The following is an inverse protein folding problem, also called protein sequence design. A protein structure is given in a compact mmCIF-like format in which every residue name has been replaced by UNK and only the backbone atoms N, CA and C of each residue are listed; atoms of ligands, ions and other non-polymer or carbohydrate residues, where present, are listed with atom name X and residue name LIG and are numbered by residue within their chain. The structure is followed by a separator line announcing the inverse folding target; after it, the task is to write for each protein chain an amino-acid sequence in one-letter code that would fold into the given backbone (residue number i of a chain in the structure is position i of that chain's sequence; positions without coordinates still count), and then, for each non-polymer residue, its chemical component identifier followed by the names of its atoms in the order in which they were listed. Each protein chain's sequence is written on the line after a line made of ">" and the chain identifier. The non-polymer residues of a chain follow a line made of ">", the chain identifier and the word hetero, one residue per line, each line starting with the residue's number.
data_IF_455506525252
#
_entry.id   IF_455506525252
#
_cell.length_a   1.000
_cell.length_b   1.000
_cell.length_c   1.000
_cell.angle_alpha   90.00
_cell.angle_beta   90.00
_cell.angle_gamma   90.00
#
_symmetry.space_group_name_H-M   'P 1'
#
loop_
_entity.id
_entity.type
_entity.pdbx_description
1 polymer ?
#
# COMPACT_ATOMS: atom_id res chain seq x y z
N UNK A 1 13.39 34.54 9.01
CA UNK A 1 13.48 33.86 7.58
C UNK A 1 12.36 32.92 7.71
N UNK A 2 11.75 32.80 6.55
CA UNK A 2 10.19 31.76 6.32
C UNK A 2 11.44 30.23 6.61
N UNK A 3 10.55 29.58 7.83
CA UNK A 3 11.03 28.24 8.37
C UNK A 3 10.82 27.44 7.20
N UNK A 4 11.23 26.51 6.66
CA UNK A 4 10.73 25.39 5.81
C UNK A 4 9.43 24.65 6.25
N UNK A 5 8.25 25.08 5.25
CA UNK A 5 7.23 24.10 5.74
C UNK A 5 7.03 22.66 5.79
N UNK A 6 8.23 21.93 5.00
CA UNK A 6 8.13 20.46 4.81
C UNK A 6 9.54 20.09 4.75
N UNK A 7 10.01 18.87 5.35
CA UNK A 7 10.99 18.10 4.51
C UNK A 7 10.86 17.07 3.81
N UNK A 8 11.21 16.25 3.12
CA UNK A 8 11.44 15.18 2.08
C UNK A 8 12.50 14.09 2.64
N UNK A 9 11.35 13.21 3.01
CA UNK A 9 12.64 11.78 3.02
C UNK A 9 11.97 10.70 2.40
N UNK A 10 12.22 9.68 2.50
CA UNK A 10 11.73 8.10 1.86
C UNK A 10 11.36 7.22 3.10
N UNK A 11 10.95 6.10 2.70
CA UNK A 11 10.49 5.05 3.89
C UNK A 11 10.29 3.51 2.98
N UNK A 12 10.10 2.30 3.24
CA UNK A 12 10.28 1.48 2.83
C UNK A 12 8.61 0.88 2.67
N UNK A 13 8.06 0.43 2.26
CA UNK A 13 7.01 0.18 2.34
C UNK A 13 6.45 -0.86 3.48
N UNK A 14 7.39 -2.07 3.94
CA UNK A 14 7.13 -2.67 5.14
C UNK A 14 7.48 -1.63 6.04
N UNK A 15 8.22 -0.28 6.25
CA UNK A 15 7.98 0.57 7.62
C UNK A 15 7.02 1.11 7.50
N UNK A 16 6.25 1.86 6.32
CA UNK A 16 4.66 2.10 6.36
C UNK A 16 3.61 1.03 6.72
N UNK A 17 3.61 0.02 6.28
CA UNK A 17 2.64 -0.42 6.36
C UNK A 17 2.86 -1.19 8.11
N UNK A 18 4.08 -1.25 8.69
CA UNK A 18 4.56 -1.50 10.00
C UNK A 18 4.16 0.00 10.82
N UNK A 19 4.25 0.90 10.65
CA UNK A 19 3.68 2.13 11.54
C UNK A 19 2.69 2.43 11.38
N UNK A 20 1.46 1.77 10.35
CA UNK A 20 0.41 1.87 10.23
C UNK A 20 -0.45 0.92 11.08
N UNK A 21 0.30 0.00 11.21
CA UNK A 21 0.08 -1.53 12.07
C UNK A 21 0.40 -1.29 13.43
N UNK A 22 0.84 0.01 13.97
CA UNK A 22 1.65 0.31 15.65
C UNK A 22 0.33 1.28 15.79
N UNK A 23 -0.26 1.70 14.83
CA UNK A 23 -1.25 3.28 15.34
C UNK A 23 -0.43 4.25 15.29
N UNK A 24 1.01 4.57 14.58
CA UNK A 24 2.38 5.19 14.51
C UNK A 24 1.88 6.28 13.64
N UNK A 25 1.27 5.99 12.15
CA UNK A 25 0.40 6.67 11.24
C UNK A 25 -0.98 6.31 11.53
N UNK A 26 -1.84 7.56 12.04
CA UNK A 26 -3.02 7.61 11.96
C UNK A 26 -3.81 8.13 10.56
N UNK A 27 -4.59 7.25 9.82
CA UNK A 27 -5.33 7.30 8.68
C UNK A 27 -7.16 8.10 9.45
N UNK A 28 -6.52 9.57 8.84
CA UNK A 28 -7.71 10.16 9.44
C UNK A 28 -9.43 9.39 8.72
N UNK A 29 -10.43 9.40 9.75
CA UNK A 29 -11.61 8.42 9.86
C UNK A 29 -12.63 9.38 9.19
N UNK A 30 -12.55 10.64 8.91
CA UNK A 30 -13.50 11.56 7.70
C UNK A 30 -13.08 11.49 6.41
N UNK A 31 -11.79 10.22 5.83
CA UNK A 31 -11.64 10.53 4.76
C UNK A 31 -12.42 10.34 3.86
N UNK A 32 -11.93 10.19 2.39
CA UNK A 32 -13.33 10.02 0.97
C UNK A 32 -13.06 8.22 0.96
N UNK A 33 -14.11 7.38 0.98
CA UNK A 33 -13.83 6.31 1.10
C UNK A 33 -13.05 5.97 -0.68
N UNK A 34 -12.59 4.89 -0.04
CA UNK A 34 -11.83 3.70 -1.47
C UNK A 34 -12.59 4.02 -2.67
N UNK A 35 -11.48 4.88 -3.12
CA UNK A 35 -12.01 5.09 -4.57
C UNK A 35 -11.22 4.42 -5.92
N UNK A 36 -10.23 4.14 -5.51
CA UNK A 36 -9.54 3.28 -6.59
C UNK A 36 -10.29 1.88 -6.79
N UNK A 37 -10.07 1.93 -8.23
CA UNK A 37 -10.63 0.48 -8.85
C UNK A 37 -9.91 -0.76 -8.58
N UNK A 38 -9.93 -1.69 -8.86
CA UNK A 38 -9.02 -2.86 -8.33
C UNK A 38 -7.68 -2.89 -9.07
N UNK A 39 -8.11 -2.67 -10.44
CA UNK A 39 -7.25 -2.50 -11.73
C UNK A 39 -6.21 -1.52 -11.15
N UNK A 40 -6.20 -0.12 -10.47
CA UNK A 40 -5.18 0.64 -9.99
C UNK A 40 -4.59 0.46 -8.69
N UNK A 41 -5.06 -0.63 -8.16
CA UNK A 41 -4.16 -1.33 -7.23
C UNK A 41 -3.81 -2.48 -7.38
N UNK A 42 -3.71 -3.11 -8.28
CA UNK A 42 -2.61 -3.81 -9.26
C UNK A 42 -1.64 -3.07 -10.42
N UNK A 43 -2.22 -2.20 -11.13
CA UNK A 43 -1.03 -1.26 -11.44
C UNK A 43 -0.25 -0.81 -10.47
N UNK A 44 -0.27 -0.95 -9.55
CA UNK A 44 0.60 -0.26 -7.99
C UNK A 44 1.42 -1.26 -7.90
N UNK A 45 0.74 -1.97 -7.54
CA UNK A 45 1.13 -3.49 -7.31
C UNK A 45 2.49 -3.82 -8.71
N UNK A 46 2.47 -3.98 -9.49
CA UNK A 46 3.10 -3.85 -10.86
C UNK A 46 4.62 -2.90 -11.05
N UNK A 47 4.29 -1.35 -10.76
CA UNK A 47 4.83 -0.30 -10.59
C UNK A 47 5.91 -0.41 -9.17
N UNK A 48 5.52 -1.19 -8.18
CA UNK A 48 6.45 -1.56 -7.53
C UNK A 48 7.47 -2.87 -7.36
N UNK A 49 6.58 -3.73 -8.26
CA UNK A 49 7.71 -5.05 -8.40
C UNK A 49 8.44 -4.81 -9.45
N UNK A 50 8.43 -3.87 -10.26
CA UNK A 50 9.34 -2.95 -11.44
C UNK A 50 9.95 -2.07 -10.58
N UNK A 51 10.23 -1.29 -9.90
CA UNK A 51 11.33 -0.41 -9.26
C UNK A 51 10.42 0.72 -9.69
N UNK A 52 9.82 0.71 -9.92
CA UNK A 52 9.09 2.16 -10.37
C UNK A 52 8.59 3.27 -9.75
N UNK A 53 8.67 4.42 -9.72
CA UNK A 53 8.47 5.87 -8.55
C UNK A 53 7.03 5.92 -8.88
N UNK A 54 6.32 5.64 -7.45
CA UNK A 54 4.94 5.28 -6.81
C UNK A 54 4.49 6.47 -6.23
N UNK A 55 5.17 8.06 -6.53
CA UNK A 55 4.76 9.21 -5.76
C UNK A 55 5.77 9.15 -4.71
N UNK A 56 4.78 10.35 -3.95
CA UNK A 56 4.87 10.50 -2.45
C UNK A 56 4.06 10.57 -1.52
N UNK A 57 3.99 10.08 -0.41
CA UNK A 57 3.10 10.16 0.89
C UNK A 57 3.25 11.31 1.95
N UNK A 58 1.88 12.38 2.14
CA UNK A 58 2.33 13.55 2.68
C UNK A 58 1.59 13.05 3.90
N UNK A 59 2.45 13.16 5.54
CA UNK A 59 2.39 13.09 6.35
C UNK A 59 2.63 14.00 7.24
N UNK A 60 2.28 14.67 8.45
CA UNK A 60 1.83 15.69 9.58
C UNK A 60 2.53 15.22 10.89
N UNK A 61 3.33 15.58 11.41
CA UNK A 61 3.22 15.27 12.79
C UNK A 61 2.42 16.22 13.84
N UNK A 62 1.23 16.16 14.51
CA UNK A 62 0.97 17.02 14.79
C UNK A 62 0.79 16.67 16.57
N UNK A 63 1.66 17.57 17.56
CA UNK A 63 1.74 17.06 18.82
C UNK A 63 0.85 16.60 19.64
N UNK A 64 -0.21 17.46 19.32
CA UNK A 64 -1.36 18.32 19.86
C UNK A 64 -2.76 17.48 19.58
N UNK A 65 -2.62 16.46 19.10
CA UNK A 65 -4.38 16.07 18.54
C UNK A 65 -4.87 14.76 19.49
N UNK A 66 -5.71 15.07 20.50
CA UNK A 66 -6.30 14.41 21.27
C UNK A 66 -6.96 12.95 20.67
N UNK A 67 -6.38 11.83 21.46
CA UNK A 67 -7.18 10.57 20.87
C UNK A 67 -8.32 10.35 21.53
N UNK A 68 -9.16 9.23 20.69
CA UNK A 68 -10.57 9.33 21.15
C UNK A 68 -10.81 9.03 23.15
N UNK A 69 -10.10 8.38 23.41
CA UNK A 69 -9.46 7.95 24.73
C UNK A 69 -9.23 9.38 25.71
N UNK A 70 -8.65 10.40 25.47
CA UNK A 70 -8.23 11.34 26.55
C UNK A 70 -6.79 11.85 25.98
N UNK A 71 -5.82 10.56 25.62
CA UNK A 71 -4.64 10.82 25.84
C UNK A 71 -3.90 11.74 24.51
N UNK A 72 -3.11 12.43 24.99
CA UNK A 72 -2.20 13.32 23.56
C UNK A 72 -1.49 12.51 22.68
N UNK A 73 -1.66 12.42 21.70
CA UNK A 73 -0.52 11.65 20.65
C UNK A 73 0.50 12.08 21.14
N UNK A 74 1.79 10.89 21.06
CA UNK A 74 2.96 11.18 21.48
C UNK A 74 3.45 11.28 19.94
N UNK A 75 3.40 12.41 19.99
CA UNK A 75 4.52 12.70 18.05
C UNK A 75 3.36 11.68 16.89
N UNK A 76 2.25 10.65 16.86
CA UNK A 76 1.46 10.11 15.80
C UNK A 76 1.74 11.10 14.64
N UNK A 77 2.11 10.55 13.48
CA UNK A 77 1.65 11.23 12.07
C UNK A 77 0.54 10.80 11.27
N UNK A 78 -0.15 12.44 11.19
CA UNK A 78 -1.75 11.98 10.46
C UNK A 78 -1.22 11.90 9.08
N UNK A 79 -2.00 11.19 8.32
CA UNK A 79 -1.73 10.87 6.56
C UNK A 79 -2.40 11.89 5.87
N UNK A 80 -1.90 13.04 5.70
CA UNK A 80 -2.84 14.06 4.81
C UNK A 80 -2.91 13.69 3.55
N UNK A 81 -2.01 13.20 2.65
CA UNK A 81 -2.05 12.75 1.28
C UNK A 81 -1.83 11.62 1.22
N UNK A 82 -1.70 10.56 -0.01
CA UNK A 82 -1.19 9.02 -0.61
C UNK A 82 -2.36 8.38 0.32
N UNK A 83 -3.62 8.64 0.59
CA UNK A 83 -4.41 7.54 1.35
C UNK A 83 -4.56 6.30 0.75
N UNK A 84 -5.24 6.48 -1.10
CA UNK A 84 -5.56 5.59 -1.97
C UNK A 84 -4.66 4.65 -2.31
N UNK A 85 -2.71 4.76 -2.12
CA UNK A 85 -2.02 4.02 -2.13
C UNK A 85 -2.11 3.62 -0.68
N UNK A 86 -1.62 4.39 0.52
CA UNK A 86 -1.91 3.93 1.30
C UNK A 86 -3.12 2.61 1.94
N UNK A 87 -4.03 2.53 1.67
CA UNK A 87 -5.14 1.94 1.63
C UNK A 87 -4.64 0.42 0.29
N UNK A 88 -4.53 0.50 -0.84
CA UNK A 88 -4.11 -0.50 -1.31
C UNK A 88 -3.08 -1.23 -1.25
N UNK A 89 -1.79 -0.63 -0.49
CA UNK A 89 -0.62 -1.58 0.05
C UNK A 89 -1.66 -2.65 1.24
N UNK A 90 -2.36 -2.11 2.24
CA UNK A 90 -3.15 -2.22 3.21
C UNK A 90 -4.27 -3.90 2.87
N UNK A 91 -4.60 -3.24 1.91
CA UNK A 91 -5.66 -4.82 1.29
C UNK A 91 -4.50 -5.63 0.27
N UNK A 92 -3.50 -5.54 -0.74
CA UNK A 92 -2.97 -6.24 -1.25
C UNK A 92 -1.88 -6.86 -0.86
N UNK A 93 -0.59 -6.45 -0.12
CA UNK A 93 -0.08 -6.66 0.82
C UNK A 93 -0.33 -7.11 2.02
N UNK A 94 -1.24 -6.12 2.82
CA UNK A 94 -0.85 -6.47 3.97
C UNK A 94 -2.55 -7.34 4.65
N UNK A 95 -3.11 -7.87 3.59
CA UNK A 95 -4.19 -8.73 3.38
C UNK A 95 -5.73 -7.88 4.57
N UNK A 96 -5.70 -6.59 4.80
CA UNK A 96 -6.62 -6.14 5.68
C UNK A 96 -7.72 -5.71 4.51
N UNK A 97 -8.77 -6.31 5.33
CA UNK A 97 -10.47 -5.39 5.13
C UNK A 97 -10.28 -3.97 5.03
N UNK A 98 -11.20 -3.54 3.84
CA UNK A 98 -10.82 -1.88 3.87
C UNK A 98 -12.81 -1.54 3.82
N UNK A 99 -13.17 -0.67 4.05
CA UNK A 99 -14.59 0.18 3.21
C UNK A 99 -14.52 0.49 2.40
N UNK A 100 -15.10 0.07 1.56
CA UNK A 100 -14.83 1.47 0.25
C UNK A 100 -16.68 2.11 0.54
N UNK A 101 -16.54 3.14 -1.03
CA UNK A 101 -17.59 4.12 -0.80
C UNK A 101 -19.12 3.86 -0.44
N UNK A 102 -19.28 2.26 -0.37
CA UNK A 102 -20.58 1.96 0.45
C UNK A 102 -20.61 1.08 1.57
N UNK A 103 -19.71 1.52 2.47
CA UNK A 103 -19.79 1.43 3.80
C UNK A 103 -18.98 -0.23 3.72
N UNK A 104 -19.14 -0.80 3.04
CA UNK A 104 -19.04 -1.93 2.70
C UNK A 104 -17.46 -2.81 2.98
N UNK A 105 -17.51 -3.75 3.87
CA UNK A 105 -16.01 -4.53 4.10
C UNK A 105 -15.82 -5.01 2.46
N UNK A 106 -14.64 -5.19 1.79
CA UNK A 106 -14.03 -5.25 0.87
C UNK A 106 -12.30 -5.48 0.94
N UNK A 107 -11.64 -6.32 0.24
CA UNK A 107 -10.50 -6.65 0.12
C UNK A 107 -9.99 -6.83 -1.36
N UNK A 108 -9.12 -6.02 -2.03
CA UNK A 108 -8.56 -6.36 -3.04
C UNK A 108 -7.58 -7.22 -3.10
N UNK A 109 -7.76 -8.29 -3.77
CA UNK A 109 -6.85 -9.86 -3.76
C UNK A 109 -6.19 -9.51 -4.98
N UNK A 110 -5.07 -9.25 -5.02
CA UNK A 110 -4.04 -9.51 -6.60
C UNK A 110 -3.68 -10.77 -6.49
N UNK A 111 -3.84 -11.26 -7.84
CA UNK A 111 -3.14 -12.65 -8.08
C UNK A 111 -2.07 -12.11 -9.19
N UNK A 112 -0.76 -13.29 -9.03
CA UNK A 112 0.47 -12.79 -9.04
C UNK A 112 0.77 -14.50 -10.26
N UNK A 113 0.80 -14.64 -11.39
CA UNK A 113 1.93 -15.49 -12.56
C UNK A 113 3.38 -15.80 -12.46
N UNK A 114 3.58 -16.33 -11.41
CA UNK A 114 5.62 -16.99 -11.44
C UNK A 114 5.57 -17.40 -12.82
N UNK A 115 5.28 -18.01 -13.75
CA UNK A 115 5.47 -18.63 -15.03
C UNK A 115 5.77 -17.45 -16.53
N UNK A 116 4.71 -17.14 -16.13
CA UNK A 116 4.88 -15.49 -16.76
C UNK A 116 5.74 -14.26 -16.31
N UNK A 117 6.20 -14.12 -15.11
CA UNK A 117 7.02 -13.49 -14.70
C UNK A 117 8.55 -13.93 -15.16
N UNK A 118 8.75 -15.43 -14.87
CA UNK A 118 10.08 -15.95 -15.47
C UNK A 118 10.31 -15.87 -16.84
N UNK A 119 9.39 -15.32 -17.97
CA UNK A 119 9.58 -15.42 -19.36
C UNK A 119 10.65 -13.96 -19.87
N UNK A 120 10.56 -13.30 -19.14
CA UNK A 120 11.32 -11.86 -19.53
C UNK A 120 10.59 -10.79 -20.28
N UNK A 121 9.24 -11.40 -20.56
CA UNK A 121 8.37 -10.52 -21.43
C UNK A 121 8.02 -9.10 -20.89
N UNK A 122 8.15 -8.77 -20.97
CA UNK A 122 7.98 -7.09 -20.31
C UNK A 122 6.38 -6.20 -20.35
N UNK A 123 6.16 -7.44 -21.61
CA UNK A 123 4.36 -7.08 -22.07
C UNK A 123 3.61 -7.68 -21.22
N UNK A 124 4.34 -9.54 -20.60
CA UNK A 124 3.42 -10.45 -20.01
C UNK A 124 2.56 -9.82 -18.75
N UNK A 125 1.30 -9.96 -18.48
CA UNK A 125 0.45 -9.74 -17.29
C UNK A 125 1.11 -10.26 -15.92
N UNK A 126 1.89 -10.48 -15.75
CA UNK A 126 2.37 -11.00 -13.98
C UNK A 126 1.42 -10.53 -13.19
N UNK A 127 0.44 -9.54 -13.21
CA UNK A 127 -0.41 -9.29 -12.11
C UNK A 127 -1.47 -9.01 -12.27
N UNK A 128 -2.66 -9.62 -11.82
CA UNK A 128 -4.05 -9.45 -11.80
C UNK A 128 -4.93 -9.39 -10.92
N UNK A 129 -6.15 -9.03 -11.19
CA UNK A 129 -7.47 -8.29 -10.12
C UNK A 129 -7.78 -9.96 -9.94
N UNK A 130 -7.74 -10.50 -8.53
CA UNK A 130 -8.33 -12.19 -8.65
C UNK A 130 -9.67 -12.48 -9.21
N UNK A 131 -9.92 -13.20 -10.01
CA UNK A 131 -10.92 -14.02 -10.15
C UNK A 131 -11.06 -15.63 -9.86
N UNK A 132 -12.03 -16.11 -10.37
CA UNK A 132 -12.12 -17.55 -9.96
C UNK A 132 -11.42 -18.12 -11.29
N UNK A 133 -11.42 -17.50 -12.19
CA UNK A 133 -10.36 -18.25 -12.60
C UNK A 133 -8.98 -18.41 -12.62
N UNK A 134 -8.04 -17.37 -11.60
CA UNK A 134 -7.02 -17.62 -11.33
C UNK A 134 -7.20 -18.51 -9.92
N UNK A 135 -8.20 -18.53 -9.10
CA UNK A 135 -8.37 -19.34 -8.26
C UNK A 135 -8.49 -20.99 -8.38
N UNK A 136 -8.92 -21.27 -9.78
CA UNK A 136 -8.45 -22.25 -10.04
C UNK A 136 -7.19 -23.03 -11.17
N UNK A 137 -6.66 -22.10 -11.31
CA UNK A 137 -5.78 -22.10 -11.87
C UNK A 137 -4.04 -22.97 -11.33
N UNK A 138 -3.69 -23.77 -11.32
CA UNK A 138 -2.43 -24.24 -11.18
C UNK A 138 -1.45 -23.42 -10.91
N UNK A 139 -1.10 -22.19 -12.43
CA UNK A 139 -0.38 -21.47 -12.76
C UNK A 139 -0.09 -20.22 -11.87
N UNK A 140 -1.85 -19.81 -11.59
CA UNK A 140 -1.44 -18.42 -10.61
C UNK A 140 -1.37 -18.40 -9.01
N UNK A 141 -0.89 -17.69 -8.38
CA UNK A 141 -0.83 -17.44 -6.90
C UNK A 141 -2.13 -16.50 -6.95
N UNK A 142 -3.22 -17.10 -6.35
CA UNK A 142 -4.51 -16.13 -6.61
C UNK A 142 -4.26 -14.96 -5.55
N UNK A 143 -3.61 -14.68 -3.91
CA UNK A 143 -3.47 -13.70 -3.74
C UNK A 143 -2.25 -13.41 -3.12
N UNK A 144 -1.73 -12.41 -3.82
CA UNK A 144 -0.16 -12.16 -3.38
C UNK A 144 0.15 -11.69 -1.95
N UNK A 145 -0.76 -11.53 -0.81
CA UNK A 145 -1.19 -11.59 0.53
C UNK A 145 -0.45 -12.30 1.34
N UNK A 146 -0.89 -13.66 0.71
CA UNK A 146 0.11 -15.05 1.23
C UNK A 146 1.62 -14.87 1.05
N UNK A 147 1.88 -14.50 -0.10
CA UNK A 147 3.47 -14.51 0.29
C UNK A 147 3.89 -13.60 1.65
N UNK A 148 3.41 -12.17 1.48
CA UNK A 148 3.80 -11.35 2.45
C UNK A 148 3.52 -12.01 4.49
N UNK A 149 2.95 -12.87 4.20
CA UNK A 149 2.59 -13.40 5.76
C UNK A 149 3.49 -13.57 5.96
N UNK A 150 3.68 -13.42 8.01
CA UNK A 150 4.94 -13.66 8.59
C UNK A 150 5.32 -14.72 8.84
N UNK A 151 4.12 -15.76 8.41
CA UNK A 151 4.17 -17.19 8.70
C UNK A 151 4.12 -17.73 7.26
N UNK A 152 4.66 -17.45 6.27
CA UNK A 152 4.96 -17.71 5.15
C UNK A 152 5.72 -18.93 4.70
N UNK A 153 5.78 -20.45 4.35
CA UNK A 153 6.96 -21.06 4.31
C UNK A 153 7.22 -21.04 2.79
N UNK A 154 8.08 -20.56 2.69
CA UNK A 154 8.86 -20.74 1.14
C UNK A 154 8.65 -22.04 0.83
N UNK A 155 9.81 -22.32 1.34
CA UNK A 155 10.10 -23.92 0.82
C UNK A 155 9.05 -24.70 0.40
N UNK A 156 8.27 -24.65 2.07
CA UNK A 156 6.61 -25.75 1.09
C UNK A 156 6.00 -25.27 0.50
N UNK A 157 5.77 -24.07 0.17
CA UNK A 157 4.92 -23.56 -0.85
C UNK A 157 5.81 -23.85 -2.46
N UNK A 158 7.18 -23.85 -2.72
CA UNK A 158 7.73 -23.65 -3.61
C UNK A 158 7.58 -24.80 -4.13
N UNK A 159 7.97 -26.14 -2.93
CA UNK A 159 7.64 -27.46 -3.41
C UNK A 159 6.48 -28.30 -4.08
N UNK A 160 5.34 -27.37 -3.33
CA UNK A 160 3.93 -28.30 -3.76
C UNK A 160 3.61 -27.28 -4.77
N UNK A 161 4.06 -26.06 -5.38
CA UNK A 161 3.68 -25.29 -6.58
C UNK A 161 4.93 -26.45 -7.61
N UNK A 162 5.80 -26.32 -7.55
CA UNK A 162 6.93 -27.32 -8.75
C UNK A 162 6.16 -28.45 -8.57
N UNK A 163 5.86 -29.32 -7.86
CA UNK A 163 4.72 -30.34 -8.25
C UNK A 163 3.44 -30.49 -8.90
N UNK A 164 2.82 -29.22 -8.62
CA UNK A 164 1.71 -29.11 -9.96
C UNK A 164 2.54 -28.65 -11.64
N UNK A 165 3.42 -27.80 -10.78
CA UNK A 165 3.75 -27.34 -12.94
C UNK A 165 5.31 -27.88 -12.76
N UNK A 166 5.41 -29.15 -13.40
CA UNK A 166 6.51 -29.63 -13.08
C UNK A 166 7.55 -28.72 -14.39
N UNK A 167 6.97 -27.58 -15.18
CA UNK A 167 7.91 -27.29 -15.66
C UNK A 167 9.09 -26.12 -15.33
N UNK A 168 8.61 -25.63 -13.87
CA UNK A 168 8.98 -24.81 -13.11
C UNK A 168 10.24 -25.20 -11.86
N UNK A 169 11.24 -24.36 -12.42
CA UNK A 169 12.66 -24.87 -11.69
C UNK A 169 12.32 -24.46 -10.11
N UNK A 170 12.73 -25.22 -8.99
CA UNK A 170 12.27 -24.57 -8.19
C UNK A 170 13.09 -23.56 -7.24
N UNK A 171 14.59 -23.62 -7.90
CA UNK A 171 15.37 -21.81 -7.55
C UNK A 171 14.88 -20.79 -8.67
N UNK A 172 14.54 -21.32 -9.88
CA UNK A 172 13.96 -20.14 -10.33
C UNK A 172 12.63 -19.13 -9.79
N UNK A 173 11.93 -20.30 -9.11
CA UNK A 173 10.44 -20.48 -8.25
C UNK A 173 11.32 -18.95 -7.03
N UNK A 174 12.22 -19.63 -6.36
CA UNK A 174 12.66 -19.10 -5.00
C UNK A 174 13.29 -17.42 -5.48
N UNK A 175 14.17 -17.46 -6.59
CA UNK A 175 14.07 -15.92 -7.11
C UNK A 175 12.64 -15.20 -7.44
N UNK A 176 11.97 -15.74 -8.13
CA UNK A 176 10.84 -15.22 -8.39
C UNK A 176 9.99 -15.10 -7.07
N UNK A 177 9.43 -15.59 -6.14
CA UNK A 177 9.24 -15.14 -4.89
C UNK A 177 9.87 -14.29 -4.03
N UNK A 178 11.33 -14.23 -4.01
CA UNK A 178 12.10 -13.27 -3.56
C UNK A 178 12.03 -11.87 -4.34
N UNK A 179 11.66 -11.95 -5.81
CA UNK A 179 11.69 -10.59 -6.52
C UNK A 179 10.22 -9.86 -5.86
N UNK A 180 9.23 -11.04 -5.52
CA UNK A 180 7.97 -10.52 -5.40
C UNK A 180 7.58 -10.10 -4.05
N UNK A 181 8.84 -10.44 -3.02
CA UNK A 181 8.68 -10.06 -1.69
C UNK A 181 9.72 -8.39 -1.64
N UNK A 182 10.51 -8.56 -2.73
CA UNK A 182 11.02 -7.17 -2.90
C UNK A 182 10.50 -5.98 -2.50
N UNK A 183 8.93 -6.09 -3.03
CA UNK A 183 8.13 -4.95 -3.14
C UNK A 183 7.58 -4.22 -1.80
N UNK A 184 8.10 -5.17 -0.25
CA UNK A 184 8.03 -4.45 0.93
C UNK A 184 9.34 -3.63 1.57
N UNK A 185 10.72 -3.85 0.36
CA UNK A 185 11.27 -3.23 0.16
C UNK A 185 11.90 -2.00 -0.30
N UNK A 186 10.59 -1.85 -1.58
CA UNK A 186 11.01 -0.57 -2.34
C UNK A 186 10.43 0.75 -1.23
N UNK A 187 11.05 2.28 -1.60
CA UNK A 187 10.94 3.08 -1.05
C UNK A 187 9.96 3.89 -1.50
N UNK A 188 9.31 4.59 -0.97
CA UNK A 188 8.37 5.56 -1.55
C UNK A 188 8.78 7.18 -0.75
N UNK A 189 8.61 7.88 -1.54
CA UNK A 189 8.58 9.71 -1.17
C UNK A 189 8.03 9.54 0.04
N UNK A 190 8.64 10.51 0.81
CA UNK A 190 7.49 10.96 2.31
C UNK A 190 7.94 12.49 2.07
N UNK A 191 6.75 13.36 2.50
CA UNK A 191 6.81 14.51 2.62
C UNK A 191 6.31 14.92 4.11
N UNK A 192 7.41 15.32 5.01
CA UNK A 192 7.07 15.53 6.52
C UNK A 192 6.35 17.00 6.79
N UNK A 193 5.20 17.45 6.95
CA UNK A 193 5.22 18.87 6.91
C UNK A 193 5.43 19.22 8.22
N UNK A 194 5.63 20.26 8.58
CA UNK A 194 6.82 20.64 10.17
C UNK A 194 5.23 20.71 10.80
N UNK A 195 6.03 20.41 12.15
CA UNK A 195 4.64 20.02 13.29
C UNK A 195 4.44 21.88 14.04
N UNK A 196 4.80 22.48 13.72
CA UNK A 196 4.85 23.83 14.34
C UNK A 196 3.45 24.22 13.26
N UNK A 197 2.94 24.08 12.03
CA UNK A 197 2.14 24.07 11.28
C UNK A 197 0.26 24.14 11.95
N UNK A 198 -0.37 25.20 12.27
CA UNK A 198 -1.56 24.51 12.38
C UNK A 198 -2.56 23.86 11.67
N UNK A 199 -3.65 23.34 12.12
CA UNK A 199 -4.07 22.39 11.43
C UNK A 199 -4.91 23.33 9.99
N UNK A 200 -5.39 24.34 10.61
CA UNK A 200 -6.00 25.28 9.32
C UNK A 200 -4.65 25.69 7.79
N UNK A 201 -3.43 25.33 8.34
CA UNK A 201 -2.68 25.68 7.38
C UNK A 201 -2.33 24.36 6.30
N UNK A 202 -2.43 23.12 7.10
CA UNK A 202 -2.45 21.90 6.98
C UNK A 202 -3.56 21.56 5.73
N UNK A 203 -4.94 22.02 6.26
CA UNK A 203 -5.94 21.87 5.81
C UNK A 203 -5.74 22.66 4.34
N UNK A 204 -4.96 23.95 4.39
CA UNK A 204 -5.32 24.52 3.36
C UNK A 204 -3.79 23.47 2.37
N UNK A 205 -3.02 23.59 2.46
CA UNK A 205 -1.93 22.68 1.61
C UNK A 205 -2.51 20.99 1.14
N UNK A 206 -3.45 20.44 2.04
CA UNK A 206 -4.11 19.44 1.63
C UNK A 206 -5.34 19.50 0.29
N UNK A 207 -6.02 20.84 0.84
CA UNK A 207 -7.20 21.38 -0.34
C UNK A 207 -6.04 21.85 -1.66
N UNK A 208 -5.01 22.33 -1.35
CA UNK A 208 -4.17 22.89 -3.13
C UNK A 208 -3.57 21.63 -3.43
N UNK A 209 -3.57 20.62 -3.05
CA UNK A 209 -2.58 19.24 -3.17
C UNK A 209 -3.90 18.27 -4.22
N UNK A 210 -5.37 18.76 -3.33
CA UNK A 210 -5.98 17.66 -3.35
C UNK A 210 -7.06 18.30 -4.68
N UNK A 211 -6.93 19.75 -4.77
CA UNK A 211 -7.85 21.00 -5.77
C UNK A 211 -7.84 20.63 -7.29
N UNK A 212 -6.91 19.55 -7.40
CA UNK A 212 -6.99 18.95 -9.40
C UNK A 212 -7.62 17.86 -9.25
N UNK A 213 -7.51 17.18 -7.99
CA UNK A 213 -8.71 15.66 -7.63
C UNK A 213 -9.76 16.25 -7.28
N UNK A 214 -10.72 15.01 -6.56
CA UNK A 214 -11.84 15.04 -6.45
C UNK A 214 -11.69 15.87 -5.37
N UNK A 215 -13.09 16.94 -4.69
CA UNK A 215 -12.96 17.79 -4.22
C UNK A 215 -13.27 17.49 -2.37
N UNK A 216 -12.59 17.99 -1.35
CA UNK A 216 -12.96 18.08 -0.11
C UNK A 216 -13.34 18.58 0.39
N UNK A 217 -14.20 19.31 1.92
CA UNK A 217 -14.45 20.17 2.05
C UNK A 217 -14.27 20.17 3.60
N UNK A 218 -13.83 21.27 4.11
CA UNK A 218 -13.19 21.49 5.35
C UNK A 218 -14.58 21.26 6.32
N UNK A 219 -15.83 20.82 6.32
CA UNK A 219 -16.53 19.75 7.42
C UNK A 219 -15.86 18.92 7.59
N UNK A 220 -14.82 18.12 6.49
CA UNK A 220 -14.43 16.60 6.74
C UNK A 220 -13.08 16.60 7.81
N UNK A 221 -12.93 17.87 8.38
CA UNK A 221 -11.75 17.67 9.43
C UNK A 221 -12.26 17.86 10.83
N UNK A 222 -13.43 17.51 11.08
CA UNK A 222 -14.53 18.48 12.30
C UNK A 222 -14.30 17.13 13.96
#
# INVERSE_FOLDING_TARGET
>A
MQSEKFTTTSMTISAILGLIKAEDIAIPEIQRPFVWKNKQVRDLMDSLYQGYPVGYIILWKNPNVKLKDGSISAGKKVLIDGQQRVTALMTAIAGRNMFNSDYKLCRVKIAFDPIAALKDDPEAEIFAVQTPAHVKSKNWIPDIAEIFDDNFRSYKFINEYCTKNPEMNPDDLDFIIGKLKSICNQSIGIIELSDTLEIDVVTDIFVRINSKGTTLNQGDFV
#
